data_IF_233572004014
#
_entry.id   IF_233572004014
#
_cell.length_a   1.000
_cell.length_b   1.000
_cell.length_c   1.000
_cell.angle_alpha   90.00
_cell.angle_beta   90.00
_cell.angle_gamma   90.00
#
_symmetry.space_group_name_H-M   'P 1'
#
loop_
_entity.id
_entity.type
_entity.pdbx_description
1 polymer ?
#
# COMPACT_ATOMS: atom_id res chain seq x y z
N UNK A 1 -5.48 -1.12 -43.19
CA UNK A 1 -4.25 -0.68 -41.95
C UNK A 1 -4.44 0.05 -41.15
N UNK A 2 -4.27 -0.87 -40.42
CA UNK A 2 -4.07 0.01 -38.72
C UNK A 2 -2.93 1.01 -38.55
N UNK A 3 -3.43 1.73 -38.19
CA UNK A 3 -2.40 3.28 -37.83
C UNK A 3 -1.53 2.78 -37.03
N UNK A 4 -0.74 3.99 -36.89
CA UNK A 4 0.32 4.09 -35.90
C UNK A 4 0.15 3.81 -34.54
N UNK A 5 -1.06 4.58 -34.02
CA UNK A 5 -1.78 4.95 -32.91
C UNK A 5 -2.69 3.37 -32.61
N UNK A 6 -3.08 3.02 -33.48
CA UNK A 6 -3.65 1.80 -33.17
C UNK A 6 -2.82 0.43 -32.84
N UNK A 7 -1.59 0.30 -33.27
CA UNK A 7 -0.62 -0.50 -33.07
C UNK A 7 -0.12 -0.62 -31.62
N UNK A 8 -0.01 0.69 -31.10
CA UNK A 8 0.72 1.38 -30.28
C UNK A 8 -0.55 0.60 -28.96
N UNK A 9 -1.45 0.95 -29.36
CA UNK A 9 -2.86 0.68 -28.13
C UNK A 9 -3.19 -0.77 -28.17
N UNK A 10 -2.82 -2.08 -28.86
CA UNK A 10 -2.57 -3.28 -28.90
C UNK A 10 -1.37 -3.69 -28.13
N UNK A 11 -0.55 -3.07 -28.67
CA UNK A 11 0.63 -3.90 -27.91
C UNK A 11 1.06 -3.19 -26.48
N UNK A 12 -0.03 -2.08 -26.00
CA UNK A 12 -0.49 -1.98 -24.44
C UNK A 12 -1.23 -2.68 -23.84
N UNK A 13 -2.24 -3.12 -24.54
CA UNK A 13 -3.45 -3.73 -24.26
C UNK A 13 -3.02 -5.73 -24.08
N UNK A 14 -1.99 -6.10 -24.87
CA UNK A 14 -0.78 -7.49 -24.56
C UNK A 14 -0.34 -7.31 -23.50
N UNK A 15 0.10 -6.45 -23.04
CA UNK A 15 1.51 -6.56 -22.50
C UNK A 15 0.54 -6.43 -21.11
N UNK A 16 -0.77 -5.53 -20.84
CA UNK A 16 -1.35 -5.67 -19.34
C UNK A 16 -1.59 -7.06 -18.97
N UNK A 17 -2.52 -7.50 -20.11
CA UNK A 17 -3.14 -8.65 -20.32
C UNK A 17 -1.78 -9.77 -19.53
N UNK A 18 -0.77 -10.10 -19.98
CA UNK A 18 0.50 -10.72 -20.10
C UNK A 18 1.06 -10.61 -18.68
N UNK A 19 0.61 -9.57 -18.01
CA UNK A 19 1.29 -9.12 -16.59
C UNK A 19 0.40 -9.37 -15.87
N UNK A 20 -1.36 -9.23 -16.32
CA UNK A 20 -2.45 -9.75 -15.15
C UNK A 20 -2.58 -11.41 -15.11
N UNK A 21 -2.18 -12.15 -16.18
CA UNK A 21 -2.18 -13.54 -16.18
C UNK A 21 -1.40 -14.14 -15.84
N UNK A 22 0.31 -13.44 -15.88
CA UNK A 22 1.45 -13.65 -15.03
C UNK A 22 0.96 -13.22 -13.05
N UNK A 23 0.72 -12.35 -13.10
CA UNK A 23 0.35 -12.11 -11.47
C UNK A 23 -0.58 -12.93 -10.99
N UNK A 24 -1.52 -13.37 -12.27
CA UNK A 24 -2.57 -14.86 -11.24
C UNK A 24 -1.81 -15.73 -10.99
N UNK A 25 -1.00 -16.29 -12.59
CA UNK A 25 -0.01 -17.86 -12.18
C UNK A 25 0.92 -17.78 -10.99
N UNK A 26 1.53 -16.30 -10.32
CA UNK A 26 1.99 -16.46 -9.44
C UNK A 26 1.17 -16.64 -8.07
N UNK A 27 0.17 -15.74 -8.33
CA UNK A 27 -1.01 -16.19 -6.83
C UNK A 27 -1.15 -17.56 -6.85
N UNK A 28 -1.66 -18.37 -8.01
CA UNK A 28 -1.98 -19.75 -7.81
C UNK A 28 -0.61 -20.67 -7.59
N UNK A 29 0.42 -20.57 -7.71
CA UNK A 29 1.23 -20.95 -6.84
C UNK A 29 1.37 -21.17 -5.34
N UNK A 30 0.87 -20.24 -4.56
CA UNK A 30 1.38 -20.19 -3.38
C UNK A 30 0.28 -21.53 -2.93
N UNK A 31 -0.63 -22.14 -3.32
CA UNK A 31 -1.77 -22.87 -2.48
C UNK A 31 -1.23 -23.96 -3.00
N UNK A 32 -0.59 -24.26 -4.03
CA UNK A 32 -0.16 -25.45 -3.82
C UNK A 32 1.44 -25.88 -3.00
N UNK A 33 1.66 -25.01 -2.24
CA UNK A 33 2.64 -25.26 -1.48
C UNK A 33 2.21 -26.24 0.28
N UNK A 34 1.19 -25.13 0.31
CA UNK A 34 0.12 -25.02 1.71
C UNK A 34 -0.12 -26.54 1.99
N UNK A 35 0.05 -27.28 1.28
CA UNK A 35 -1.18 -28.85 1.40
C UNK A 35 -0.05 -30.07 1.77
N UNK A 36 1.18 -29.64 1.78
CA UNK A 36 2.64 -30.52 2.58
C UNK A 36 2.49 -30.13 3.43
N UNK A 37 1.25 -30.23 4.50
CA UNK A 37 1.90 -29.73 6.00
C UNK A 37 0.87 -30.93 6.82
N UNK A 38 0.93 -32.37 6.83
CA UNK A 38 0.87 -32.91 7.97
C UNK A 38 1.13 -34.20 7.62
N UNK A 39 2.24 -34.76 8.52
CA UNK A 39 2.22 -35.63 9.38
C UNK A 39 3.17 -35.73 10.77
N UNK A 40 2.78 -35.22 11.98
CA UNK A 40 3.67 -35.58 12.82
C UNK A 40 3.39 -37.20 14.03
N UNK A 41 4.02 -38.10 13.37
CA UNK A 41 3.98 -39.58 14.58
C UNK A 41 4.29 -40.24 14.23
N UNK A 42 5.33 -41.44 14.40
CA UNK A 42 5.36 -42.64 14.85
C UNK A 42 6.61 -43.56 14.46
N UNK A 43 7.51 -43.86 15.00
CA UNK A 43 8.40 -45.17 15.12
C UNK A 43 9.25 -45.41 13.88
N UNK A 44 10.40 -44.70 14.20
CA UNK A 44 11.91 -46.00 13.88
C UNK A 44 12.96 -45.04 14.37
N UNK A 45 13.65 -45.38 15.51
CA UNK A 45 15.11 -45.51 15.68
C UNK A 45 15.53 -46.51 15.74
N UNK A 46 16.61 -46.91 14.88
CA UNK A 46 17.58 -46.95 15.86
C UNK A 46 19.41 -46.13 15.49
N UNK A 47 19.77 -46.61 16.52
CA UNK A 47 20.74 -45.59 17.09
C UNK A 47 22.50 -45.32 16.18
N UNK A 48 23.17 -44.32 16.95
CA UNK A 48 24.42 -44.15 16.79
C UNK A 48 25.36 -43.38 15.97
N UNK A 49 26.17 -42.31 17.40
CA UNK A 49 26.94 -41.82 16.66
C UNK A 49 27.25 -40.62 16.13
N UNK A 50 27.05 -39.57 17.16
CA UNK A 50 28.59 -38.76 17.77
C UNK A 50 28.69 -37.40 16.49
N UNK A 51 29.26 -36.34 17.44
CA UNK A 51 30.12 -35.13 17.41
C UNK A 51 28.97 -33.69 16.70
N UNK A 52 28.45 -32.77 17.46
CA UNK A 52 29.48 -32.58 18.74
C UNK A 52 28.63 -30.79 18.93
N UNK A 53 28.64 -30.27 19.55
CA UNK A 53 27.35 -28.98 20.60
C UNK A 53 28.73 -27.86 19.79
N UNK A 54 27.82 -26.79 19.73
CA UNK A 54 28.11 -25.25 20.47
C UNK A 54 26.94 -24.70 20.77
N UNK A 55 27.10 -24.17 21.96
CA UNK A 55 26.15 -23.34 22.67
C UNK A 55 25.81 -22.08 22.60
N UNK A 56 24.76 -21.27 23.21
CA UNK A 56 23.74 -20.47 22.61
C UNK A 56 23.92 -18.89 23.49
N UNK A 57 23.04 -18.03 23.03
CA UNK A 57 23.25 -16.22 23.57
C UNK A 57 23.58 -15.97 25.03
N UNK A 58 24.00 -14.50 24.62
CA UNK A 58 23.10 -13.31 25.36
C UNK A 58 23.47 -12.33 24.78
N UNK A 59 22.76 -11.18 24.66
CA UNK A 59 22.71 -9.51 25.55
C UNK A 59 21.87 -8.79 24.60
N UNK A 60 20.65 -8.22 25.02
CA UNK A 60 20.18 -7.26 26.32
C UNK A 60 21.17 -5.95 26.39
N UNK A 61 20.86 -4.72 26.63
CA UNK A 61 19.13 -3.76 27.09
C UNK A 61 19.82 -2.62 26.84
N UNK A 62 18.64 -1.42 27.38
CA UNK A 62 17.57 -1.00 26.76
C UNK A 62 17.41 1.04 27.08
N UNK A 63 16.92 1.27 27.27
CA UNK A 63 16.13 2.87 27.81
C UNK A 63 16.55 3.94 27.23
N UNK A 64 15.56 4.86 26.38
CA UNK A 64 15.67 6.14 27.46
C UNK A 64 14.40 7.26 26.85
N UNK A 65 13.69 7.50 28.20
CA UNK A 65 12.24 8.53 27.93
C UNK A 65 12.68 9.69 28.42
N UNK A 66 12.13 10.89 27.76
CA UNK A 66 12.11 11.98 28.79
C UNK A 66 10.98 12.61 28.13
N UNK A 67 9.69 13.07 29.00
CA UNK A 67 8.25 13.95 28.99
C UNK A 67 9.32 15.18 28.48
N UNK A 68 8.74 16.16 27.77
CA UNK A 68 7.73 16.87 28.72
C UNK A 68 6.52 17.90 27.78
N UNK A 69 5.16 18.10 28.25
CA UNK A 69 4.44 19.22 27.75
C UNK A 69 4.46 20.25 27.78
N UNK A 70 3.47 20.26 26.74
CA UNK A 70 2.60 22.30 26.45
C UNK A 70 1.62 21.95 25.90
N UNK A 71 0.36 21.52 26.48
CA UNK A 71 -1.63 22.27 26.30
C UNK A 71 -1.65 23.46 25.78
N UNK A 72 -2.13 23.48 24.72
CA UNK A 72 -3.48 24.29 23.96
C UNK A 72 -4.30 24.28 23.12
N UNK A 73 -5.71 23.93 23.65
CA UNK A 73 -7.03 23.93 23.10
C UNK A 73 -7.53 25.18 22.74
N UNK A 74 -8.80 25.31 21.24
CA UNK A 74 -8.80 25.08 20.21
C UNK A 74 -9.77 26.39 19.78
N UNK A 75 -9.56 26.24 18.09
CA UNK A 75 -10.60 27.26 17.46
C UNK A 75 -10.81 26.40 16.57
N UNK A 76 -12.45 26.35 16.44
CA UNK A 76 -13.36 26.54 15.19
C UNK A 76 -13.28 26.24 14.14
N UNK A 77 -14.23 25.17 14.25
CA UNK A 77 -15.17 24.75 13.01
C UNK A 77 -15.28 25.69 12.21
N UNK A 78 -15.69 24.96 10.80
CA UNK A 78 -16.01 25.17 9.94
C UNK A 78 -16.00 24.06 8.22
N UNK A 79 -17.26 23.41 8.82
CA UNK A 79 -17.74 23.00 7.83
C UNK A 79 -18.53 23.87 6.96
N UNK A 80 -18.62 23.42 5.69
CA UNK A 80 -19.55 23.72 4.28
C UNK A 80 -19.47 22.39 3.69
N UNK A 81 -20.87 21.67 3.87
CA UNK A 81 -21.17 20.86 2.51
C UNK A 81 -21.19 21.61 1.73
N UNK A 82 -20.92 20.80 0.58
CA UNK A 82 -21.08 21.09 -0.99
C UNK A 82 -20.60 20.31 -1.64
N UNK A 83 -21.59 18.97 -1.74
CA UNK A 83 -20.98 17.88 -3.00
C UNK A 83 -22.03 18.96 -4.53
N UNK A 84 -21.97 18.65 -5.62
CA UNK A 84 -20.62 18.19 -6.45
C UNK A 84 -20.85 19.01 -7.40
N UNK A 85 -19.39 19.44 -7.96
CA UNK A 85 -19.18 20.18 -9.49
C UNK A 85 -18.33 18.78 -9.97
N UNK A 86 -19.01 18.14 -10.97
CA UNK A 86 -17.74 17.43 -12.31
C UNK A 86 -17.35 18.59 -12.83
N UNK A 87 -16.42 18.94 -12.45
CA UNK A 87 -15.35 19.83 -13.91
C UNK A 87 -14.81 19.13 -14.29
N UNK A 88 -14.24 19.37 -15.44
CA UNK A 88 -13.79 18.40 -16.53
C UNK A 88 -12.35 18.20 -15.97
N UNK A 89 -11.82 16.84 -15.89
CA UNK A 89 -10.17 16.85 -15.22
C UNK A 89 -9.56 17.50 -15.70
N UNK A 90 -8.56 18.20 -15.78
CA UNK A 90 -7.07 18.26 -16.33
C UNK A 90 -6.97 16.66 -16.46
N UNK A 91 -5.89 16.48 -17.67
CA UNK A 91 -5.30 14.95 -17.67
C UNK A 91 -4.28 14.71 -17.07
N UNK A 92 -4.89 14.13 -16.06
CA UNK A 92 -4.25 13.55 -14.38
C UNK A 92 -3.55 12.16 -14.89
N UNK A 93 -2.86 11.97 -14.77
CA UNK A 93 -2.09 10.44 -15.06
C UNK A 93 -3.13 9.53 -14.07
N UNK A 94 -3.75 8.51 -14.77
CA UNK A 94 -4.62 7.65 -13.84
C UNK A 94 -3.53 7.22 -13.17
N UNK A 95 -4.31 6.72 -11.35
CA UNK A 95 -3.32 6.26 -10.76
C UNK A 95 -3.83 4.62 -11.10
N UNK A 96 -2.57 3.70 -10.01
CA UNK A 96 -3.02 1.90 -10.10
C UNK A 96 -4.29 1.14 -10.06
N UNK A 97 -5.08 2.41 -9.17
CA UNK A 97 -6.12 1.99 -8.63
C UNK A 97 -7.43 2.89 -9.20
N UNK A 98 -8.90 2.51 -8.93
CA UNK A 98 -10.19 3.40 -9.43
C UNK A 98 -10.20 4.78 -8.61
N UNK A 99 -10.30 5.54 -9.56
CA UNK A 99 -10.80 7.04 -8.89
C UNK A 99 -9.24 7.49 -8.17
N UNK A 100 -8.31 7.19 -8.65
CA UNK A 100 -6.74 7.02 -7.92
C UNK A 100 -5.96 8.25 -8.90
N UNK A 101 -4.93 9.08 -8.70
CA UNK A 101 -4.09 9.33 -9.70
C UNK A 101 -2.75 9.58 -9.53
N UNK A 102 -2.11 9.19 -10.41
CA UNK A 102 -0.65 9.01 -10.31
C UNK A 102 -0.13 10.82 -9.31
N UNK A 103 1.22 10.06 -8.19
CA UNK A 103 1.56 11.55 -7.85
C UNK A 103 2.45 12.20 -8.98
N UNK A 104 2.85 13.26 -8.70
CA UNK A 104 3.83 14.22 -9.37
C UNK A 104 5.29 13.94 -8.89
N UNK A 105 6.49 14.25 -9.85
CA UNK A 105 7.88 14.00 -8.83
C UNK A 105 7.77 14.48 -8.02
N UNK A 106 8.57 14.07 -6.77
CA UNK A 106 8.50 14.41 -5.01
C UNK A 106 7.35 13.68 -4.31
N UNK A 107 6.17 13.22 -5.17
CA UNK A 107 5.09 12.88 -4.09
C UNK A 107 4.42 13.74 -4.28
N UNK A 108 3.98 15.00 -5.00
CA UNK A 108 3.04 16.43 -4.72
C UNK A 108 1.89 15.64 -5.53
N UNK A 109 0.58 16.84 -4.87
CA UNK A 109 -0.32 15.99 -5.58
C UNK A 109 -1.05 16.65 -6.93
N UNK A 110 -1.32 15.50 -8.10
CA UNK A 110 -1.51 15.96 -9.09
C UNK A 110 -2.74 16.75 -9.88
N UNK A 111 -3.45 17.38 -8.42
CA UNK A 111 -4.47 18.70 -8.64
C UNK A 111 -4.81 18.72 -7.19
N UNK A 112 -5.32 20.06 -6.75
CA UNK A 112 -6.15 20.44 -5.74
C UNK A 112 -7.45 19.83 -5.38
N UNK A 113 -7.69 18.55 -6.19
CA UNK A 113 -9.04 17.78 -5.81
C UNK A 113 -8.81 16.41 -5.21
N UNK A 114 -7.17 16.09 -5.31
CA UNK A 114 -6.50 15.16 -4.97
C UNK A 114 -6.26 15.51 -3.44
N UNK A 115 -7.15 15.23 -2.68
CA UNK A 115 -6.73 15.64 -0.91
C UNK A 115 -6.03 14.81 0.08
N UNK A 116 -6.09 13.15 -0.29
CA UNK A 116 -5.85 12.00 0.47
C UNK A 116 -4.55 11.57 -0.27
N UNK A 117 -3.48 11.31 0.20
CA UNK A 117 -2.23 10.93 0.33
C UNK A 117 -2.26 9.11 0.39
N UNK A 118 -2.16 8.60 -0.71
CA UNK A 118 -2.04 6.52 -0.11
C UNK A 118 -0.58 6.24 -0.46
N UNK A 119 -0.44 5.44 0.59
CA UNK A 119 0.83 4.70 0.36
C UNK A 119 0.67 3.68 -0.06
N UNK A 120 1.17 2.95 -1.40
CA UNK A 120 1.20 1.53 -1.88
C UNK A 120 1.44 0.25 -0.82
N UNK A 121 2.48 0.73 -0.55
CA UNK A 121 3.62 -0.06 0.23
C UNK A 121 2.64 -0.79 1.59
N UNK A 122 2.45 0.23 2.08
CA UNK A 122 1.19 -0.21 3.50
C UNK A 122 -0.21 -0.26 3.44
N UNK A 123 -0.93 0.31 2.08
CA UNK A 123 -1.83 0.26 1.92
C UNK A 123 -2.44 1.40 2.81
N UNK A 124 -2.13 2.32 3.42
CA UNK A 124 -2.56 3.35 3.98
C UNK A 124 -2.71 5.01 3.48
N UNK A 125 -3.93 4.97 4.02
CA UNK A 125 -4.24 6.31 3.28
C UNK A 125 -3.74 7.53 4.51
N UNK A 126 -3.47 8.59 4.37
CA UNK A 126 -3.55 9.71 5.18
C UNK A 126 -4.22 10.88 4.58
N UNK A 127 -5.52 11.49 5.28
CA UNK A 127 -6.16 12.67 5.10
C UNK A 127 -5.63 13.82 5.50
N UNK A 128 -6.25 15.14 4.83
CA UNK A 128 -5.54 16.38 5.46
C UNK A 128 -6.00 16.55 6.42
N UNK A 129 -4.67 16.85 7.47
CA UNK A 129 -4.74 16.87 8.88
C UNK A 129 -4.77 16.07 9.83
N UNK A 130 -3.83 14.87 9.33
CA UNK A 130 -3.18 13.54 10.14
C UNK A 130 -1.82 14.44 10.19
N UNK A 131 -1.30 13.65 11.23
CA UNK A 131 0.07 14.09 11.97
C UNK A 131 0.67 13.63 10.77
N UNK A 132 0.70 12.54 10.46
CA UNK A 132 1.86 12.13 8.82
C UNK A 132 1.68 12.25 7.74
N UNK A 133 0.27 13.22 7.94
CA UNK A 133 0.17 13.95 6.41
C UNK A 133 1.29 14.71 5.30
N UNK A 134 2.22 15.23 5.89
CA UNK A 134 3.13 16.24 5.47
C UNK A 134 4.25 15.57 5.36
N UNK A 135 4.63 14.45 6.10
CA UNK A 135 5.74 13.71 6.10
C UNK A 135 6.09 12.19 5.48
N UNK A 136 4.39 11.79 4.68
CA UNK A 136 4.92 10.84 3.88
C UNK A 136 4.67 11.90 2.97
N UNK A 137 5.27 11.03 1.73
CA UNK A 137 4.92 11.05 0.12
C UNK A 137 4.53 10.08 0.24
N UNK A 138 3.40 10.22 -0.77
CA UNK A 138 2.20 9.55 -1.66
C UNK A 138 2.83 9.17 -2.99
N UNK A 139 2.50 7.88 -2.98
CA UNK A 139 2.71 6.98 -3.99
C UNK A 139 1.45 7.01 -5.27
N UNK A 140 0.19 7.21 -4.52
CA UNK A 140 -1.36 7.76 -5.16
C UNK A 140 -1.86 8.57 -4.36
N UNK A 141 -2.67 9.53 -5.26
CA UNK A 141 -3.53 10.20 -4.71
C UNK A 141 -4.90 10.02 -5.05
N UNK A 142 -5.67 9.84 -3.98
CA UNK A 142 -7.31 10.19 -4.14
C UNK A 142 -8.57 11.52 -3.89
N UNK A 143 -9.55 11.23 -4.30
CA UNK A 143 -10.16 12.16 -4.24
C UNK A 143 -10.86 12.63 -3.14
N UNK A 144 -11.16 11.67 -2.50
CA UNK A 144 -11.38 11.18 -1.46
C UNK A 144 -11.42 9.78 -0.50
N UNK A 145 -11.44 9.68 0.64
CA UNK A 145 -11.68 8.90 1.41
C UNK A 145 -12.52 7.66 0.59
N UNK A 146 -13.74 7.81 0.53
CA UNK A 146 -14.49 6.57 -0.04
C UNK A 146 -13.85 5.87 -1.05
N UNK A 147 -13.07 6.29 -2.01
CA UNK A 147 -12.47 6.31 -3.11
C UNK A 147 -10.46 5.57 -2.80
N UNK A 148 -10.89 5.87 -1.45
CA UNK A 148 -9.02 5.33 -0.70
C UNK A 148 -9.54 4.08 0.10
N UNK A 149 -10.83 3.45 0.24
CA UNK A 149 -11.51 2.80 1.00
C UNK A 149 -11.96 1.72 0.34
N UNK A 150 -12.49 2.13 -0.94
CA UNK A 150 -12.74 1.15 -2.13
C UNK A 150 -11.35 0.75 -3.18
N UNK A 151 -10.54 1.26 -2.87
CA UNK A 151 -9.38 0.62 -3.22
C UNK A 151 -8.79 -0.22 -2.24
N UNK A 152 -9.31 -0.74 -0.94
CA UNK A 152 -8.66 -0.99 0.44
C UNK A 152 -7.79 -0.68 0.96
N UNK A 153 -7.34 0.51 0.75
CA UNK A 153 -6.37 1.60 1.86
C UNK A 153 -7.24 1.45 3.18
N UNK A 154 -6.63 1.18 3.79
CA UNK A 154 -6.96 2.04 5.47
C UNK A 154 -6.78 3.54 6.29
N UNK A 155 -7.65 3.69 6.68
CA UNK A 155 -7.15 5.26 7.85
C UNK A 155 -5.65 5.12 8.60
N UNK A 156 -5.00 5.65 8.35
CA UNK A 156 -4.05 5.78 9.02
C UNK A 156 -4.41 6.51 10.77
N UNK A 157 -4.01 5.66 11.74
CA UNK A 157 -4.08 6.30 12.75
C UNK A 157 -3.80 7.63 13.48
N UNK A 158 -4.17 8.67 13.76
CA UNK A 158 -3.99 10.08 14.25
C UNK A 158 -3.37 10.29 15.33
#
# INVERSE_FOLDING_TARGET
MFTVGEIIIWLVLASALGFALGWLMREQRFRATSLTAKVPDAVAEPPGSDDEPTSPPQESVPAEEPALAKKAAPKKRAAPKKAPVRTAAPTIAPGAFPRSAAPLPGGEAPSPAHVIKGNVKSMIYHPPGGSSYSRTVAQIWFTGEDDAVAAGFRRSRR
#
